data_IF_401478310291
#
_entry.id   IF_401478310291
#
_cell.length_a   1.000
_cell.length_b   1.000
_cell.length_c   1.000
_cell.angle_alpha   90.00
_cell.angle_beta   90.00
_cell.angle_gamma   90.00
#
_symmetry.space_group_name_H-M   'P 1'
#
loop_
_entity.id
_entity.type
_entity.pdbx_description
1 polymer ?
#
# COMPACT_ATOMS: atom_id res chain seq x y z
N UNK A 1 2.97 -12.90 7.54
CA UNK A 1 3.27 -14.47 7.13
C UNK A 1 2.20 -14.28 6.13
N UNK A 2 1.96 -14.63 4.76
CA UNK A 2 0.66 -14.56 4.16
C UNK A 2 1.08 -16.60 3.82
N UNK A 3 -0.54 -16.91 3.59
CA UNK A 3 -0.10 -18.02 3.07
C UNK A 3 -1.98 -18.29 1.91
N UNK A 4 -0.58 -19.07 0.69
CA UNK A 4 -1.37 -19.14 -0.33
C UNK A 4 -1.65 -18.18 -1.33
N UNK A 5 -2.48 -17.94 -2.33
CA UNK A 5 -2.40 -16.71 -3.13
C UNK A 5 -3.85 -15.70 -3.12
N UNK A 6 -4.35 -16.03 -2.04
CA UNK A 6 -5.37 -15.17 -1.26
C UNK A 6 -4.75 -13.61 -1.45
N UNK A 7 -3.51 -13.12 -0.92
CA UNK A 7 -2.63 -12.14 -1.05
C UNK A 7 -2.26 -11.42 -2.35
N UNK A 8 -2.03 -12.62 -4.01
CA UNK A 8 -1.34 -12.49 -4.69
C UNK A 8 -2.04 -11.08 -5.02
N UNK A 9 -0.88 -10.70 -6.35
CA UNK A 9 -1.08 -9.30 -6.83
C UNK A 9 -1.86 -7.85 -5.93
N UNK A 10 -1.65 -8.29 -4.53
CA UNK A 10 -1.82 -7.04 -4.16
C UNK A 10 -0.33 -6.26 -3.50
N UNK A 11 -0.46 -4.97 -3.39
CA UNK A 11 0.73 -3.69 -2.66
C UNK A 11 1.11 -5.16 -1.71
N UNK A 12 2.36 -5.03 -1.42
CA UNK A 12 3.24 -5.49 0.14
C UNK A 12 4.14 -5.08 0.42
N UNK A 13 4.47 -4.73 1.65
CA UNK A 13 6.20 -4.51 2.39
C UNK A 13 6.77 -6.03 2.01
N UNK A 14 7.96 -5.73 2.25
CA UNK A 14 9.18 -6.09 2.15
C UNK A 14 9.12 -7.42 3.79
N UNK A 15 8.49 -6.60 4.48
CA UNK A 15 7.64 -7.18 5.91
C UNK A 15 6.83 -8.41 5.69
N UNK A 16 6.45 -8.45 4.79
CA UNK A 16 5.48 -9.41 4.29
C UNK A 16 6.03 -11.13 3.58
N UNK A 17 5.83 -12.07 4.39
CA UNK A 17 6.79 -12.95 3.76
C UNK A 17 4.93 -13.97 2.82
N UNK A 18 5.81 -14.55 2.58
CA UNK A 18 4.75 -15.02 1.42
C UNK A 18 4.89 -16.81 1.33
N UNK A 19 3.52 -17.35 1.50
CA UNK A 19 4.29 -18.90 1.80
C UNK A 19 3.12 -19.74 0.93
N UNK A 20 3.24 -20.84 0.44
CA UNK A 20 2.67 -21.92 0.17
C UNK A 20 2.02 -22.84 0.83
N UNK A 21 0.34 -23.09 0.55
CA UNK A 21 -0.07 -23.92 2.51
C UNK A 21 0.65 -25.25 2.37
N UNK A 22 1.48 -25.29 2.40
CA UNK A 22 2.18 -26.47 3.36
C UNK A 22 2.66 -26.13 4.71
N UNK A 23 2.45 -26.81 6.16
CA UNK A 23 2.52 -26.99 6.97
C UNK A 23 4.29 -26.62 7.63
N UNK A 24 4.97 -27.28 6.88
CA UNK A 24 6.63 -26.66 7.23
C UNK A 24 7.05 -25.47 7.04
N UNK A 25 6.24 -25.43 5.69
CA UNK A 25 6.84 -24.05 5.14
C UNK A 25 6.15 -23.00 5.89
N UNK A 26 5.07 -23.04 6.31
CA UNK A 26 3.99 -22.09 7.08
C UNK A 26 4.80 -22.17 8.79
N UNK A 27 5.14 -22.99 9.36
CA UNK A 27 5.91 -23.24 10.52
C UNK A 27 7.30 -22.27 10.27
N UNK A 28 8.22 -22.71 9.37
CA UNK A 28 9.69 -21.96 8.91
C UNK A 28 9.07 -20.29 8.93
N UNK A 29 8.22 -20.01 8.25
CA UNK A 29 7.98 -18.31 8.25
C UNK A 29 7.60 -17.49 9.01
N UNK A 30 7.05 -18.57 10.04
CA UNK A 30 6.71 -18.51 11.42
C UNK A 30 7.87 -18.14 11.95
N UNK A 31 8.20 -19.04 12.22
CA UNK A 31 9.32 -18.87 13.46
C UNK A 31 10.44 -18.43 13.36
N UNK A 32 10.95 -17.86 11.10
CA UNK A 32 11.69 -16.71 11.21
C UNK A 32 11.35 -15.72 11.56
N UNK A 33 9.88 -15.23 11.36
CA UNK A 33 9.45 -14.33 11.65
C UNK A 33 9.44 -13.53 13.44
N UNK A 34 9.37 -15.04 13.93
CA UNK A 34 9.60 -14.72 15.58
C UNK A 34 10.93 -14.13 16.31
N UNK A 35 11.72 -15.32 15.53
CA UNK A 35 13.16 -15.66 15.92
C UNK A 35 14.47 -15.07 15.08
N UNK A 36 14.34 -14.86 13.98
CA UNK A 36 15.25 -14.32 13.27
C UNK A 36 15.78 -12.88 13.79
N UNK A 37 16.87 -12.62 14.35
CA UNK A 37 17.02 -11.27 14.31
C UNK A 37 17.70 -10.38 13.89
N UNK A 38 18.31 -11.48 12.25
CA UNK A 38 18.58 -10.53 11.11
C UNK A 38 17.36 -10.31 9.88
N UNK A 39 16.31 -11.42 9.92
CA UNK A 39 15.21 -10.63 9.16
C UNK A 39 14.09 -9.99 9.66
N UNK A 40 14.30 -9.50 11.16
CA UNK A 40 13.56 -9.16 12.04
C UNK A 40 13.75 -7.41 12.10
N UNK A 41 15.27 -7.18 11.56
CA UNK A 41 15.94 -5.85 11.49
C UNK A 41 15.87 -5.47 10.04
N UNK A 42 15.80 -6.01 9.42
CA UNK A 42 15.60 -5.68 7.79
C UNK A 42 14.44 -5.73 7.66
N UNK A 43 13.53 -6.41 8.25
CA UNK A 43 11.49 -6.04 8.10
C UNK A 43 11.73 -4.52 9.19
N UNK A 44 12.47 -4.09 9.77
CA UNK A 44 11.91 -2.74 10.30
C UNK A 44 12.50 -1.81 9.73
N UNK A 45 13.76 -1.85 8.99
CA UNK A 45 14.00 -0.80 7.72
C UNK A 45 13.51 -1.00 6.39
N UNK A 46 12.43 -2.10 6.33
CA UNK A 46 11.82 -1.79 5.16
C UNK A 46 10.47 -0.10 5.05
N UNK A 47 11.07 -0.06 3.91
CA UNK A 47 10.11 0.77 3.18
C UNK A 47 8.58 0.58 3.48
N UNK A 48 7.87 1.73 3.87
CA UNK A 48 6.26 1.35 3.48
C UNK A 48 5.39 1.79 2.64
N UNK A 49 5.11 0.78 1.60
CA UNK A 49 4.67 1.06 0.22
C UNK A 49 3.49 1.52 0.31
N UNK A 50 2.56 1.89 1.27
CA UNK A 50 1.67 2.79 1.00
C UNK A 50 1.86 3.87 1.79
N UNK A 51 3.07 4.47 1.95
CA UNK A 51 3.67 6.30 1.82
C UNK A 51 4.22 6.13 3.46
N UNK A 52 4.40 7.50 3.20
CA UNK A 52 5.60 8.00 4.42
C UNK A 52 5.05 8.95 5.56
N UNK A 53 3.76 8.58 5.59
CA UNK A 53 2.84 9.24 6.38
C UNK A 53 2.83 10.70 6.19
N UNK A 54 3.02 11.31 5.41
CA UNK A 54 2.71 12.78 5.12
C UNK A 54 1.48 12.89 4.26
N UNK A 55 0.62 12.24 4.05
CA UNK A 55 -0.45 12.43 2.67
C UNK A 55 -1.40 13.63 3.39
N UNK A 56 -1.90 13.50 4.60
CA UNK A 56 -2.78 14.85 4.93
C UNK A 56 -2.28 16.58 4.33
N UNK A 57 -0.99 16.46 4.59
CA UNK A 57 -0.19 17.73 4.45
C UNK A 57 -0.29 17.78 2.54
N UNK A 58 0.27 16.82 2.52
CA UNK A 58 -0.16 16.63 1.04
C UNK A 58 -0.86 16.91 -0.13
N UNK A 59 -2.27 16.14 0.63
CA UNK A 59 -3.31 16.34 0.16
C UNK A 59 -3.62 18.21 0.18
N UNK A 60 -3.59 18.56 1.46
CA UNK A 60 -4.36 20.12 1.92
C UNK A 60 -2.79 20.77 0.90
N UNK A 61 -2.08 20.49 0.21
CA UNK A 61 -1.08 21.21 -0.19
C UNK A 61 -1.83 21.91 -1.91
N UNK A 62 -2.08 20.34 -2.19
CA UNK A 62 -2.80 20.64 -3.33
C UNK A 62 -4.18 20.76 -3.64
N UNK A 63 -4.68 21.05 -2.66
CA UNK A 63 -5.93 21.75 -2.50
C UNK A 63 -6.23 23.07 -2.15
N UNK A 64 -5.17 23.51 -1.87
CA UNK A 64 -4.81 24.73 -1.42
C UNK A 64 -4.33 25.41 -2.90
N UNK A 65 -3.59 24.85 -3.61
CA UNK A 65 -2.72 25.02 -4.66
C UNK A 65 -3.46 25.17 -6.10
N UNK A 66 -4.96 24.45 -6.19
CA UNK A 66 -5.40 23.96 -6.70
C UNK A 66 -6.74 25.16 -7.64
N UNK A 67 -6.18 25.82 -8.80
CA UNK A 67 -7.08 26.67 -9.11
C UNK A 67 -8.14 25.68 -9.76
N UNK A 68 -9.16 26.38 -9.17
CA UNK A 68 -10.43 25.50 -9.69
C UNK A 68 -11.62 26.19 -10.95
N UNK A 69 -10.80 27.62 -11.49
CA UNK A 69 -10.95 27.98 -12.83
C UNK A 69 -10.04 27.26 -13.93
N UNK A 70 -9.17 26.71 -13.97
CA UNK A 70 -8.72 25.81 -14.71
C UNK A 70 -9.21 24.94 -15.48
N UNK A 71 -9.38 25.52 -16.80
CA UNK A 71 -10.13 24.61 -17.99
C UNK A 71 -10.10 22.64 -18.10
N UNK A 72 -8.57 22.73 -17.97
CA UNK A 72 -8.42 21.17 -17.72
C UNK A 72 -9.04 20.40 -16.68
N UNK A 73 -10.00 20.89 -15.59
CA UNK A 73 -10.50 20.27 -14.58
C UNK A 73 -11.90 19.75 -15.10
N UNK A 74 -12.06 18.43 -15.18
CA UNK A 74 -13.15 17.87 -15.57
C UNK A 74 -14.27 18.52 -15.24
N UNK A 75 -15.16 19.25 -15.07
CA UNK A 75 -16.70 18.97 -14.21
C UNK A 75 -17.79 17.83 -15.07
N UNK A 76 -18.16 17.26 -14.45
CA UNK A 76 -18.84 16.03 -14.32
C UNK A 76 -20.53 16.88 -14.51
N UNK A 77 -20.53 17.03 -15.98
CA UNK A 77 -22.17 17.91 -15.82
C UNK A 77 -22.81 16.59 -15.97
N UNK A 78 -24.04 16.78 -14.79
CA UNK A 78 -25.46 15.96 -14.26
C UNK A 78 -26.08 16.05 -15.19
N UNK A 79 -26.63 17.19 -15.88
CA UNK A 79 -27.52 18.35 -16.37
C UNK A 79 -26.77 17.97 -18.32
N UNK A 80 -27.21 17.89 -19.10
CA UNK A 80 -26.95 18.17 -20.33
C UNK A 80 -27.04 19.42 -20.64
N UNK A 81 -27.19 20.41 -21.33
CA UNK A 81 -27.41 22.12 -21.55
C UNK A 81 -28.68 21.72 -23.07
N UNK A 82 -29.64 22.01 -22.54
CA UNK A 82 -30.59 22.02 -23.46
C UNK A 82 -30.12 22.22 -25.28
N UNK A 83 -30.32 21.64 -26.20
CA UNK A 83 -30.50 21.44 -27.54
C UNK A 83 -31.35 22.75 -28.21
#
# INVERSE_FOLDING_TARGET
VNIGPRQSGRLAGDNVAHVDVDPHNIFRAIRRALTDGVYRDAVRAAPNPYGEGDTGARVTRVLRELDLDDPRLLNKQTILPPV
#
